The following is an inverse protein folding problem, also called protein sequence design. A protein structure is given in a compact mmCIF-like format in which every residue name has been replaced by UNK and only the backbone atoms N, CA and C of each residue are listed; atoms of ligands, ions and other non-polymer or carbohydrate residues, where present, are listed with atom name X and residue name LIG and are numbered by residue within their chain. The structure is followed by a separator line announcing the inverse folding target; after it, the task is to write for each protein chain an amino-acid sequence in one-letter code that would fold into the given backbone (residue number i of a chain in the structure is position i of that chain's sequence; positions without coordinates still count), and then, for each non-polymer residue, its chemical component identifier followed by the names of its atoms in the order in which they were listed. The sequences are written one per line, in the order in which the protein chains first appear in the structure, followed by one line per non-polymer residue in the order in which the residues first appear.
data_IF_610280099970
#
_entry.id   IF_610280099970
#
_cell.length_a   1.000
_cell.length_b   1.000
_cell.length_c   1.000
_cell.angle_alpha   90.00
_cell.angle_beta   90.00
_cell.angle_gamma   90.00
#
_symmetry.space_group_name_H-M   'P 1'
#
loop_
_entity.id
_entity.type
_entity.pdbx_description
1 polymer ?
#
# COMPACT_ATOMS: atom_id res chain seq x y z
N UNK A 1 20.36 9.57 14.11
CA UNK A 1 19.44 8.56 13.43
C UNK A 1 19.49 8.97 11.66
N UNK A 2 20.09 7.79 11.27
CA UNK A 2 19.52 7.84 9.54
C UNK A 2 18.22 7.35 9.29
N UNK A 3 17.74 8.08 8.38
CA UNK A 3 16.12 8.15 7.82
C UNK A 3 16.26 8.63 5.96
N UNK A 4 15.83 6.71 5.56
CA UNK A 4 15.49 7.02 4.09
C UNK A 4 14.27 6.79 3.42
N UNK A 5 14.22 7.90 2.56
CA UNK A 5 12.68 8.39 2.22
C UNK A 5 12.27 7.76 1.09
N UNK A 6 11.62 6.31 0.55
CA UNK A 6 10.95 6.23 -0.11
C UNK A 6 9.51 6.45 -0.39
N UNK A 7 9.28 6.62 -1.50
CA UNK A 7 7.37 6.60 -2.12
C UNK A 7 7.18 5.38 -2.95
N UNK A 8 6.17 4.66 -3.08
CA UNK A 8 5.55 3.76 -3.88
C UNK A 8 4.00 3.88 -3.81
N UNK A 9 3.58 4.16 -5.43
CA UNK A 9 2.35 4.89 -5.65
C UNK A 9 2.00 5.41 -4.62
N UNK A 10 2.40 6.61 -4.83
CA UNK A 10 1.72 8.00 -3.71
C UNK A 10 1.85 7.90 -2.49
N UNK A 11 2.17 6.67 -1.41
CA UNK A 11 2.68 6.46 -0.52
C UNK A 11 3.65 6.53 -0.27
N UNK A 12 4.64 7.33 0.99
CA UNK A 12 6.01 7.82 1.10
C UNK A 12 6.02 7.34 2.54
N UNK A 13 7.09 6.93 2.47
CA UNK A 13 7.63 6.28 4.07
C UNK A 13 9.04 6.35 4.36
N UNK A 14 9.13 6.90 5.76
CA UNK A 14 10.94 6.70 6.10
C UNK A 14 11.27 5.39 6.42
N UNK A 15 12.47 4.70 6.09
CA UNK A 15 12.96 3.67 6.39
C UNK A 15 14.36 4.02 7.24
N UNK A 16 14.47 3.06 8.62
CA UNK A 16 15.51 2.79 9.86
C UNK A 16 16.23 2.13 9.74
N UNK A 17 17.29 1.79 9.81
CA UNK A 17 17.95 0.19 10.31
C UNK A 17 18.01 0.55 11.68
N UNK A 18 17.75 -0.61 12.64
CA UNK A 18 17.97 -0.82 13.85
C UNK A 18 18.27 -2.17 14.47
N UNK A 19 19.42 -2.06 14.94
CA UNK A 19 19.89 -3.58 16.06
C UNK A 19 19.27 -4.03 16.82
N UNK A 20 18.44 -3.45 17.73
CA UNK A 20 17.24 -3.57 19.06
C UNK A 20 16.06 -3.18 18.49
N UNK A 21 15.42 -4.34 19.20
CA UNK A 21 14.34 -4.30 18.59
C UNK A 21 13.18 -3.71 20.22
N UNK A 22 12.72 -2.80 19.56
CA UNK A 22 11.84 -1.66 20.92
C UNK A 22 10.75 -0.75 19.99
N UNK A 23 9.61 -0.34 21.20
CA UNK A 23 9.04 0.42 20.67
C UNK A 23 9.43 1.76 20.09
N UNK A 24 8.40 2.18 18.89
CA UNK A 24 9.73 3.53 18.31
C UNK A 24 8.23 4.05 17.60
N UNK A 25 6.58 3.78 18.21
CA UNK A 25 5.42 4.26 18.30
C UNK A 25 6.15 6.08 18.82
N UNK A 26 6.32 6.51 19.49
CA UNK A 26 6.64 8.31 19.66
C UNK A 26 7.35 8.70 18.43
N UNK A 27 8.08 7.78 18.40
CA UNK A 27 9.60 8.44 17.36
C UNK A 27 8.75 8.24 15.46
N UNK A 28 8.05 7.40 15.69
CA UNK A 28 7.31 7.46 14.26
C UNK A 28 6.16 8.68 14.51
N UNK A 29 5.04 8.69 15.09
CA UNK A 29 4.28 10.14 15.37
C UNK A 29 5.34 11.47 14.97
N UNK A 30 6.69 11.35 15.87
CA UNK A 30 7.44 12.90 15.40
C UNK A 30 7.92 12.82 13.91
N UNK A 31 8.87 11.81 13.47
CA UNK A 31 9.27 12.10 12.12
C UNK A 31 8.59 11.61 10.81
N UNK A 32 7.38 11.47 10.95
CA UNK A 32 5.95 11.15 9.99
C UNK A 32 6.12 12.77 10.43
N UNK A 33 5.47 13.08 11.09
CA UNK A 33 4.72 14.71 10.83
C UNK A 33 5.11 15.44 9.78
N UNK A 34 3.95 15.95 9.11
CA UNK A 34 4.11 16.94 7.83
C UNK A 34 5.18 17.92 7.52
N UNK A 35 4.84 18.74 9.09
CA UNK A 35 5.38 19.91 9.38
C UNK A 35 6.23 20.10 10.55
N UNK A 36 6.57 19.33 10.82
CA UNK A 36 6.98 19.45 12.55
C UNK A 36 8.50 18.12 11.95
N UNK A 37 7.99 17.24 11.76
CA UNK A 37 9.02 15.52 11.14
C UNK A 37 9.52 16.10 9.80
N UNK A 38 10.08 14.85 9.39
CA UNK A 38 10.59 14.68 7.93
C UNK A 38 9.56 14.33 7.18
N UNK A 39 8.05 14.46 7.40
CA UNK A 39 6.67 13.85 6.93
C UNK A 39 6.68 12.58 6.51
N UNK A 40 5.84 11.51 6.31
CA UNK A 40 6.04 10.35 5.74
C UNK A 40 4.46 10.12 6.35
N UNK A 41 3.65 8.67 5.35
CA UNK A 41 2.73 7.98 5.86
C UNK A 41 2.80 6.86 6.63
N UNK A 42 4.31 6.79 7.14
CA UNK A 42 4.84 5.66 7.95
C UNK A 42 6.13 5.21 8.19
N UNK A 43 6.81 5.16 9.36
CA UNK A 43 7.84 4.40 9.50
C UNK A 43 7.75 3.14 9.32
N UNK A 44 9.18 2.43 8.69
CA UNK A 44 9.38 1.10 8.55
C UNK A 44 11.29 1.47 9.33
N UNK A 45 10.69 0.17 10.11
CA UNK A 45 12.39 -0.24 11.20
C UNK A 45 12.69 -1.75 10.71
N UNK A 46 13.71 -1.50 10.25
CA UNK A 46 14.60 -3.22 9.42
C UNK A 46 15.44 -3.44 10.69
N UNK A 47 15.17 -4.50 10.89
CA UNK A 47 15.54 -5.04 11.65
C UNK A 47 16.36 -6.53 11.61
N UNK A 48 17.21 -7.02 12.09
CA UNK A 48 17.92 -8.37 12.15
C UNK A 48 16.86 -9.53 12.17
N UNK A 49 17.38 -10.69 11.54
CA UNK A 49 16.15 -11.60 11.49
C UNK A 49 17.05 -12.99 11.19
N UNK A 50 16.72 -14.18 12.14
CA UNK A 50 17.63 -15.33 12.08
C UNK A 50 17.51 -16.54 11.20
N UNK A 51 15.92 -16.21 10.56
CA UNK A 51 15.37 -17.30 9.75
C UNK A 51 15.25 -16.69 8.32
N UNK A 52 15.24 -15.18 8.11
CA UNK A 52 14.98 -14.29 7.33
C UNK A 52 16.10 -13.33 7.18
N UNK A 53 16.01 -12.88 5.75
CA UNK A 53 16.92 -11.70 5.34
C UNK A 53 16.85 -10.44 6.11
N UNK A 54 15.66 -10.36 6.93
CA UNK A 54 15.53 -9.35 7.93
C UNK A 54 14.21 -9.73 8.38
N UNK A 55 13.62 -8.91 9.64
CA UNK A 55 12.68 -8.19 9.94
C UNK A 55 11.84 -7.03 9.80
N UNK A 56 10.87 -6.57 10.02
CA UNK A 56 10.30 -5.24 9.97
C UNK A 56 9.45 -5.30 11.24
N UNK A 57 9.36 -3.71 11.40
CA UNK A 57 8.76 -3.25 12.83
C UNK A 57 7.78 -1.84 11.84
N UNK A 58 6.80 -1.56 11.32
CA UNK A 58 5.95 -0.67 10.58
C UNK A 58 4.81 -0.18 11.58
N UNK A 59 5.38 1.25 11.48
CA UNK A 59 4.08 2.22 12.27
C UNK A 59 3.68 2.98 11.36
N UNK A 60 2.18 3.38 11.51
CA UNK A 60 1.77 4.09 10.84
C UNK A 60 2.22 5.80 11.06
N UNK A 61 1.82 6.78 10.57
CA UNK A 61 2.39 8.48 10.85
C UNK A 61 1.90 8.64 12.45
N UNK A 62 0.67 8.33 12.62
CA UNK A 62 -0.14 8.31 14.21
C UNK A 62 1.20 7.21 15.15
N UNK A 63 1.37 6.56 15.16
CA UNK A 63 2.26 5.74 15.82
C UNK A 63 1.81 4.39 15.83
N UNK A 64 0.93 3.90 15.62
CA UNK A 64 0.17 3.02 15.76
C UNK A 64 0.65 1.90 14.64
N UNK A 65 1.15 0.33 15.61
CA UNK A 65 1.53 -0.72 14.41
C UNK A 65 0.58 -1.16 13.71
N UNK A 66 1.51 -1.07 12.35
CA UNK A 66 0.74 -2.18 11.23
C UNK A 66 1.52 -3.31 11.07
N UNK A 67 0.55 -3.68 10.65
CA UNK A 67 1.47 -5.30 10.36
C UNK A 67 1.63 -5.69 8.57
N UNK A 68 0.89 -4.99 7.72
CA UNK A 68 1.13 -5.06 6.26
C UNK A 68 0.80 -4.03 5.26
N UNK A 69 1.83 -3.61 4.30
CA UNK A 69 1.67 -2.24 3.41
C UNK A 69 2.14 -2.85 2.31
N UNK A 70 1.47 -3.10 1.12
CA UNK A 70 2.06 -3.83 -0.11
C UNK A 70 2.88 -2.48 -0.68
N UNK A 71 2.42 -1.15 -0.45
CA UNK A 71 3.78 -0.06 -0.87
C UNK A 71 4.74 0.31 -0.06
N UNK A 72 4.45 -0.41 1.66
CA UNK A 72 5.51 -0.35 2.02
C UNK A 72 6.66 -1.44 2.08
N UNK A 73 6.12 -2.50 1.46
CA UNK A 73 6.88 -3.68 1.41
C UNK A 73 7.57 -3.79 0.26
N UNK A 74 7.12 -2.88 -1.08
CA UNK A 74 8.30 -2.84 -1.81
C UNK A 74 9.25 -1.38 -1.83
N UNK A 75 8.99 -0.82 -1.35
CA UNK A 75 9.79 0.57 -0.42
C UNK A 75 10.94 -0.49 0.20
N UNK A 76 10.46 -1.01 1.37
CA UNK A 76 11.64 -1.83 2.23
C UNK A 76 12.48 -3.06 1.78
N UNK A 77 11.93 -3.69 0.71
CA UNK A 77 12.67 -4.09 -0.35
C UNK A 77 13.70 -3.64 -1.28
N UNK A 78 13.18 -2.36 -1.93
CA UNK A 78 14.27 -1.52 -2.44
C UNK A 78 15.56 -1.25 -1.59
N UNK A 79 14.44 -0.59 -0.44
CA UNK A 79 16.10 0.02 0.52
C UNK A 79 17.02 -1.32 0.92
N UNK A 80 16.38 -2.56 1.20
CA UNK A 80 17.51 -3.29 1.57
C UNK A 80 18.07 -3.99 0.77
N UNK A 81 17.96 -4.30 -0.93
CA UNK A 81 18.89 -4.24 -1.38
C UNK A 81 19.80 -3.17 -2.18
N UNK A 82 19.36 -1.87 -1.90
CA UNK A 82 20.54 -1.05 -2.08
C UNK A 82 21.38 -0.53 -1.15
N UNK A 83 21.21 -1.49 -0.02
CA UNK A 83 21.50 -1.09 1.35
C UNK A 83 22.52 -2.31 1.67
N UNK A 84 22.40 -3.06 0.89
CA UNK A 84 23.49 -4.79 0.61
C UNK A 84 22.77 -5.46 2.08
N UNK A 85 22.10 -5.29 2.35
CA UNK A 85 20.98 -5.77 3.68
C UNK A 85 20.49 -7.32 3.30
N UNK A 86 19.92 -7.28 2.05
CA UNK A 86 19.36 -8.84 0.76
C UNK A 86 19.90 -8.50 0.04
N UNK A 87 19.16 -9.58 -0.98
CA UNK A 87 19.64 -9.57 -2.66
C UNK A 87 18.37 -9.32 -3.45
N UNK A 88 18.80 -9.27 -4.74
CA UNK A 88 17.78 -9.22 -5.67
C UNK A 88 15.97 -9.97 -5.34
N UNK A 89 15.92 -11.19 -5.27
CA UNK A 89 15.29 -11.85 -4.50
C UNK A 89 15.61 -12.20 -3.29
N UNK A 90 14.42 -11.83 -2.34
CA UNK A 90 14.76 -12.44 -0.78
C UNK A 90 13.46 -12.55 -0.28
N UNK A 91 13.17 -12.99 1.16
CA UNK A 91 12.40 -13.10 2.04
C UNK A 91 12.25 -12.72 3.32
N UNK A 92 11.42 -11.80 3.55
CA UNK A 92 11.75 -11.02 4.88
C UNK A 92 10.48 -11.41 5.85
N UNK A 93 10.34 -11.18 7.05
CA UNK A 93 9.27 -11.20 8.16
C UNK A 93 8.63 -9.72 8.44
N UNK A 94 7.39 -10.24 7.96
CA UNK A 94 6.63 -8.68 8.21
C UNK A 94 5.69 -9.07 9.66
N UNK A 95 5.83 -9.18 10.55
CA UNK A 95 4.79 -9.67 11.71
C UNK A 95 5.32 -11.35 11.80
N UNK A 96 4.00 -11.85 12.03
CA UNK A 96 3.91 -13.11 11.16
C UNK A 96 3.95 -13.69 9.70
N UNK A 97 4.01 -13.02 9.34
CA UNK A 97 4.03 -13.52 7.35
C UNK A 97 5.31 -13.36 6.79
N UNK A 98 5.36 -14.11 5.72
CA UNK A 98 6.77 -14.11 5.16
C UNK A 98 5.88 -13.39 3.70
N UNK A 99 7.06 -12.53 3.64
CA UNK A 99 6.95 -11.41 2.34
C UNK A 99 8.13 -11.78 0.95
N UNK A 100 7.98 -12.29 0.49
CA UNK A 100 8.85 -12.61 -0.86
C UNK A 100 8.82 -11.08 -1.65
N UNK A 101 9.93 -10.74 -2.02
CA UNK A 101 10.36 -9.42 -2.64
C UNK A 101 11.22 -9.99 -4.03
N UNK A 102 10.94 -9.62 -5.27
CA UNK A 102 11.62 -10.01 -6.32
C UNK A 102 12.04 -8.35 -7.16
N UNK A 103 13.08 -7.89 -7.29
CA UNK A 103 13.66 -6.72 -7.89
C UNK A 103 13.30 -7.32 -9.42
N UNK A 104 12.98 -6.75 -10.01
CA UNK A 104 13.37 -6.78 -11.75
C UNK A 104 14.30 -5.82 -12.31
N UNK A 105 13.64 -4.66 -12.12
CA UNK A 105 14.72 -3.69 -12.99
C UNK A 105 15.28 -2.99 -11.55
N UNK A 106 16.22 -1.66 -11.83
CA UNK A 106 16.31 -0.95 -10.48
C UNK A 106 15.25 -0.41 -9.66
N UNK A 107 14.48 -0.32 -10.22
CA UNK A 107 13.04 0.56 -9.47
C UNK A 107 11.97 -0.18 -9.69
N UNK A 108 11.71 -1.38 -10.12
CA UNK A 108 10.33 -2.21 -10.32
C UNK A 108 10.29 -3.38 -9.50
N UNK A 109 9.30 -3.00 -8.17
CA UNK A 109 9.39 -3.97 -7.13
C UNK A 109 8.44 -4.96 -7.50
N UNK A 110 8.35 -6.34 -7.68
CA UNK A 110 7.40 -7.20 -7.45
C UNK A 110 7.43 -7.79 -5.59
N UNK A 111 6.49 -7.55 -4.80
CA UNK A 111 6.09 -8.05 -3.26
C UNK A 111 4.96 -9.02 -3.32
N UNK A 112 4.76 -10.31 -2.51
CA UNK A 112 3.91 -11.02 -2.31
C UNK A 112 2.74 -10.26 -1.35
N UNK A 113 1.74 -10.37 -1.77
CA UNK A 113 0.85 -10.17 -1.34
C UNK A 113 -0.12 -11.01 -0.22
N UNK A 114 0.00 -11.96 -0.71
CA UNK A 114 -0.10 -13.93 -0.24
C UNK A 114 -1.41 -14.26 -0.67
N UNK A 115 -2.39 -14.77 0.33
CA UNK A 115 -3.49 -15.37 0.10
C UNK A 115 -4.84 -14.09 -0.21
N UNK A 116 -5.83 -14.89 -0.54
CA UNK A 116 -7.13 -14.03 -0.55
C UNK A 116 -8.16 -15.09 -0.35
N UNK A 117 -9.30 -14.38 0.65
CA UNK A 117 -10.51 -15.41 1.14
C UNK A 117 -11.64 -14.89 0.43
N UNK A 118 -12.54 -15.40 -0.61
CA UNK A 118 -13.70 -14.80 -0.82
C UNK A 118 -14.83 -15.04 0.20
N UNK A 119 -15.19 -14.21 0.94
CA UNK A 119 -16.38 -13.90 2.41
C UNK A 119 -17.76 -14.29 1.89
N UNK A 120 -17.95 -12.97 0.71
CA UNK A 120 -19.84 -13.10 0.86
C UNK A 120 -19.85 -12.85 -0.98
N UNK A 121 -20.79 -12.58 -1.48
CA UNK A 121 -21.49 -12.17 -2.92
C UNK A 121 -22.64 -11.43 -2.86
N UNK A 122 -22.83 -10.58 -2.67
CA UNK A 122 -23.97 -9.29 -2.02
C UNK A 122 -24.83 -9.26 -3.37
N UNK A 123 -25.86 -9.37 -3.34
CA UNK A 123 -26.51 -8.94 -4.28
C UNK A 123 -26.88 -7.36 -4.16
N UNK A 124 -27.02 -6.26 -4.82
CA UNK A 124 -27.83 -4.77 -4.78
C UNK A 124 -28.49 -4.67 -4.22
N UNK A 125 -29.34 -5.18 -4.10
CA UNK A 125 -30.60 -5.32 -3.43
C UNK A 125 -30.27 -4.83 -1.66
N UNK A 126 -29.21 -5.95 -1.06
CA UNK A 126 -28.89 -5.20 -0.20
C UNK A 126 -28.49 -3.90 -0.07
N UNK A 127 -27.72 -3.65 -0.62
CA UNK A 127 -27.03 -2.47 -0.81
C UNK A 127 -27.74 -1.18 -0.88
N UNK A 128 -28.98 -1.08 -1.43
CA UNK A 128 -30.22 -0.07 -2.17
C UNK A 128 -30.18 0.75 -0.76
N UNK A 129 -30.26 0.58 0.15
CA UNK A 129 -30.50 1.24 1.24
C UNK A 129 -29.40 2.48 2.31
N UNK A 130 -28.26 2.43 0.74
CA UNK A 130 -27.31 3.27 1.52
C UNK A 130 -26.99 4.13 0.07
N UNK A 131 -28.05 3.82 -0.78
CA UNK A 131 -27.74 4.41 -2.28
C UNK A 131 -28.77 5.98 -1.98
N UNK A 132 -28.30 6.91 -2.41
CA UNK A 132 -28.46 8.48 -2.76
C UNK A 132 -29.90 8.61 -4.13
N UNK A 133 -30.77 8.99 -4.56
CA UNK A 133 -31.18 8.95 -6.15
C UNK A 133 -29.98 9.40 -6.76
N UNK A 134 -30.32 8.50 -7.80
CA UNK A 134 -29.12 8.89 -8.69
C UNK A 134 -28.16 8.64 -8.65
N UNK A 135 -28.06 7.05 -7.83
CA UNK A 135 -26.61 6.58 -7.54
C UNK A 135 -26.12 6.34 -8.62
N UNK A 136 -24.66 5.99 -8.63
CA UNK A 136 -24.02 5.67 -9.86
C UNK A 136 -24.30 4.07 -9.08
N UNK A 137 -24.16 3.90 -8.13
CA UNK A 137 -24.23 2.58 -7.71
C UNK A 137 -25.08 1.39 -7.48
N UNK A 138 -26.22 2.14 -7.95
CA UNK A 138 -27.78 1.26 -8.35
C UNK A 138 -27.35 0.38 -9.70
N UNK A 139 -26.05 0.83 -10.46
CA UNK A 139 -26.08 0.20 -11.61
C UNK A 139 -25.11 -0.73 -11.97
N UNK A 140 -24.85 -1.22 -10.10
CA UNK A 140 -23.71 -2.50 -9.62
C UNK A 140 -24.86 -3.28 -9.37
N UNK A 141 -24.85 -4.44 -10.12
CA UNK A 141 -25.84 -5.53 -9.79
C UNK A 141 -24.97 -6.71 -8.48
N UNK A 142 -24.12 -6.64 -8.52
CA UNK A 142 -23.77 -7.26 -7.45
C UNK A 142 -21.77 -7.02 -6.44
N UNK A 143 -21.98 -6.96 -5.17
CA UNK A 143 -20.79 -6.47 -4.65
C UNK A 143 -20.13 -7.97 -4.03
N UNK A 144 -18.72 -7.66 -4.02
CA UNK A 144 -18.21 -9.08 -3.94
C UNK A 144 -17.13 -8.69 -2.16
N UNK A 145 -17.53 -9.25 -1.42
CA UNK A 145 -16.79 -8.95 -0.14
C UNK A 145 -15.62 -10.00 -0.31
N UNK A 146 -14.39 -9.30 -0.37
CA UNK A 146 -12.76 -10.56 -0.24
C UNK A 146 -11.57 -9.65 0.76
N UNK A 147 -11.36 -10.75 1.59
CA UNK A 147 -10.45 -10.76 2.33
C UNK A 147 -8.80 -11.04 1.32
N UNK A 148 -8.16 -9.95 1.62
CA UNK A 148 -7.06 -9.90 0.73
C UNK A 148 -5.86 -9.46 2.21
N UNK A 149 -6.04 -9.81 3.13
CA UNK A 149 -5.41 -9.42 4.32
C UNK A 149 -6.07 -7.93 5.15
N UNK A 150 -7.15 -7.63 4.48
CA UNK A 150 -8.09 -6.97 5.91
C UNK A 150 -9.92 -7.05 4.86
N UNK A 151 -10.86 -7.15 4.88
CA UNK A 151 -11.81 -6.84 3.90
C UNK A 151 -11.71 -5.85 3.19
N UNK A 152 -12.27 -6.42 2.20
CA UNK A 152 -12.95 -5.12 0.90
C UNK A 152 -14.31 -5.66 0.03
N UNK A 153 -14.95 -4.52 0.36
CA UNK A 153 -16.12 -4.83 -0.81
C UNK A 153 -15.82 -4.17 -2.12
N UNK A 154 -16.47 -4.74 -2.99
CA UNK A 154 -15.71 -4.57 -4.74
C UNK A 154 -17.35 -4.65 -5.30
N UNK A 155 -17.12 -3.66 -6.25
CA UNK A 155 -18.27 -3.17 -6.61
C UNK A 155 -18.07 -2.33 -8.49
N UNK A 156 -18.36 -3.29 -9.71
CA UNK A 156 -18.06 -2.91 -11.28
C UNK A 156 -18.74 -2.17 -12.02
N UNK A 157 -18.44 -1.01 -11.94
CA UNK A 157 -19.42 -0.03 -13.06
C UNK A 157 -19.32 -0.12 -14.31
N UNK A 158 -20.22 -0.15 -15.15
CA UNK A 158 -20.26 -0.28 -16.82
C UNK A 158 -19.40 0.87 -17.63
N UNK A 159 -18.89 2.05 -16.68
CA UNK A 159 -18.42 2.90 -17.69
C UNK A 159 -16.95 3.65 -16.96
N UNK A 160 -16.02 4.10 -17.26
CA UNK A 160 -15.22 4.30 -16.52
C UNK A 160 -15.16 6.33 -15.94
N UNK A 161 -16.12 7.01 -16.30
CA UNK A 161 -16.58 8.46 -16.22
C UNK A 161 -17.73 8.06 -14.74
N UNK A 162 -17.65 7.24 -14.87
CA UNK A 162 -18.80 7.08 -13.77
C UNK A 162 -18.06 6.84 -12.31
N UNK A 163 -16.62 6.57 -12.12
CA UNK A 163 -15.37 6.36 -10.94
C UNK A 163 -15.68 7.73 -10.57
N UNK A 164 -15.63 8.72 -11.27
CA UNK A 164 -15.31 10.12 -11.22
C UNK A 164 -16.65 10.95 -10.27
N UNK A 165 -18.14 10.15 -10.33
CA UNK A 165 -19.03 10.59 -10.13
C UNK A 165 -19.79 9.72 -8.63
N UNK A 166 -19.01 9.56 -8.36
CA UNK A 166 -18.72 8.29 -7.08
C UNK A 166 -19.33 9.43 -5.91
N UNK A 167 -20.45 8.76 -4.53
CA UNK A 167 -20.24 9.78 -3.44
C UNK A 167 -20.17 9.20 -2.48
N UNK A 168 -18.98 9.95 -1.52
CA UNK A 168 -18.45 9.49 -0.79
C UNK A 168 -19.50 9.32 0.68
N UNK A 169 -20.59 9.66 0.57
CA UNK A 169 -21.10 9.60 1.72
C UNK A 169 -22.26 8.24 1.43
N UNK A 170 -22.21 7.64 0.35
CA UNK A 170 -22.57 6.24 0.08
C UNK A 170 -21.48 5.22 0.47
N UNK A 171 -20.39 5.10 -0.14
CA UNK A 171 -19.48 4.91 0.37
C UNK A 171 -18.86 4.60 1.39
N UNK A 172 -19.10 5.79 2.23
CA UNK A 172 -18.77 5.44 3.80
C UNK A 172 -19.99 4.88 4.37
N UNK A 173 -21.00 4.68 3.97
CA UNK A 173 -22.22 4.37 4.56
C UNK A 173 -21.66 2.44 4.16
N UNK A 174 -21.74 1.95 2.98
CA UNK A 174 -21.17 1.09 2.80
C UNK A 174 -19.94 0.34 3.80
N UNK A 175 -19.23 1.04 3.79
CA UNK A 175 -17.89 0.57 4.07
C UNK A 175 -17.89 0.57 6.38
N UNK A 176 -19.14 1.26 6.42
CA UNK A 176 -19.67 0.87 8.40
C UNK A 176 -20.51 -0.04 7.73
N UNK A 177 -21.56 -0.41 7.05
CA UNK A 177 -21.97 -2.14 7.31
C UNK A 177 -21.32 -3.06 6.52
N UNK A 178 -20.82 -3.41 6.11
CA UNK A 178 -19.28 -4.37 5.79
C UNK A 178 -18.17 -4.38 6.84
N UNK A 179 -17.86 -2.83 7.40
CA UNK A 179 -16.50 -2.96 8.39
C UNK A 179 -15.11 -3.38 6.94
N UNK A 180 -15.53 -2.84 5.90
CA UNK A 180 -14.35 -3.30 4.86
C UNK A 180 -14.25 -1.74 4.06
N UNK A 181 -13.09 -1.91 3.14
CA UNK A 181 -12.44 -1.07 2.73
C UNK A 181 -13.59 -0.76 1.44
N UNK A 182 -13.84 -0.11 0.50
CA UNK A 182 -15.25 -0.11 -0.96
C UNK A 182 -14.21 0.42 -1.74
N UNK A 183 -14.21 -0.05 -2.92
CA UNK A 183 -13.67 -0.27 -4.21
C UNK A 183 -14.32 -0.41 -5.13
N UNK A 184 -14.89 0.73 -6.30
CA UNK A 184 -15.87 0.23 -7.27
C UNK A 184 -14.15 0.72 -8.80
N UNK A 185 -14.34 -0.43 -9.17
CA UNK A 185 -14.08 -0.66 -10.63
C UNK A 185 -14.73 -0.32 -11.84
N UNK A 186 -13.96 -0.03 -12.58
CA UNK A 186 -14.25 -0.42 -14.40
C UNK A 186 -13.13 -1.32 -14.95
N UNK A 187 -13.87 -2.43 -15.64
CA UNK A 187 -12.82 -3.23 -16.40
C UNK A 187 -12.86 -2.87 -18.04
N UNK A 188 -11.68 -1.78 -18.44
CA UNK A 188 -11.70 -1.45 -19.80
C UNK A 188 -11.55 -2.30 -20.43
N UNK A 189 -11.01 -3.64 -20.56
CA UNK A 189 -10.56 -4.77 -20.95
C UNK A 189 -9.85 -6.05 -19.86
N UNK A 190 -9.54 -6.58 -20.69
CA UNK A 190 -9.38 -8.17 -20.04
C UNK A 190 -7.93 -8.10 -19.25
N UNK A 191 -7.19 -6.82 -19.58
CA UNK A 191 -5.92 -6.77 -19.06
C UNK A 191 -5.34 -5.28 -18.55
N UNK A 192 -6.52 -4.62 -18.62
CA UNK A 192 -6.57 -3.07 -17.79
C UNK A 192 -7.84 -2.83 -16.99
N UNK A 193 -7.74 -2.64 -15.88
CA UNK A 193 -8.56 -2.22 -14.62
C UNK A 193 -7.98 -1.14 -14.11
N UNK A 194 -9.71 -0.23 -13.73
CA UNK A 194 -9.67 1.50 -13.44
C UNK A 194 -10.49 1.29 -12.01
N UNK A 195 -10.12 1.68 -10.96
CA UNK A 195 -10.56 1.51 -10.08
C UNK A 195 -10.01 2.41 -9.10
N UNK A 196 -11.57 2.91 -7.59
CA UNK A 196 -11.12 3.93 -6.57
C UNK A 196 -11.32 3.21 -5.72
N UNK A 197 -10.80 3.65 -3.95
CA UNK A 197 -10.72 3.05 -3.15
C UNK A 197 -11.07 4.00 -2.15
N UNK A 198 -12.25 3.38 -1.10
CA UNK A 198 -12.55 4.68 -0.31
C UNK A 198 -12.30 3.82 1.06
N UNK A 199 -11.27 3.90 1.51
CA UNK A 199 -10.10 3.61 2.80
C UNK A 199 -10.65 3.76 3.93
N UNK A 200 -10.76 2.46 4.69
CA UNK A 200 -11.29 2.68 6.20
C UNK A 200 -10.02 3.15 7.38
N UNK A 201 -10.16 4.28 7.82
CA UNK A 201 -9.50 4.74 8.98
C UNK A 201 -8.97 6.21 8.40
N UNK A 202 -8.91 6.22 7.08
CA UNK A 202 -8.65 7.67 6.01
C UNK A 202 -9.72 8.06 6.22
N UNK A 203 -10.97 7.36 5.59
CA UNK A 203 -12.66 7.61 5.61
C UNK A 203 -12.58 9.04 4.48
N UNK A 204 -11.78 8.68 3.50
CA UNK A 204 -12.11 9.11 1.77
C UNK A 204 -11.05 7.97 0.70
N UNK A 205 -10.94 8.86 -0.75
CA UNK A 205 -10.12 8.31 -1.54
C UNK A 205 -8.91 8.45 -1.48
N UNK A 206 -8.06 7.10 -1.15
CA UNK A 206 -6.92 6.52 -1.17
C UNK A 206 -6.11 6.92 -2.70
N UNK A 207 -4.86 6.98 -2.81
CA UNK A 207 -4.20 7.29 -4.22
C UNK A 207 -4.37 5.95 -4.91
N UNK A 208 -3.78 4.95 -4.24
CA UNK A 208 -3.34 3.94 -3.79
C UNK A 208 -3.66 2.72 -2.66
N UNK A 209 -4.47 1.47 -2.71
CA UNK A 209 -4.13 1.15 -1.77
C UNK A 209 -4.59 -0.58 -2.31
N UNK A 210 -2.86 -1.56 -2.17
CA UNK A 210 -2.22 -2.56 -2.69
C UNK A 210 -3.41 -3.75 -2.33
N UNK A 211 -4.31 -3.84 -1.12
CA UNK A 211 -5.52 -5.07 -0.49
C UNK A 211 -6.30 -4.83 -1.37
N UNK A 212 -6.69 -3.44 -1.47
CA UNK A 212 -7.81 -2.91 -2.41
C UNK A 212 -8.01 -3.37 -4.08
N UNK A 213 -6.58 -3.26 -4.55
CA UNK A 213 -6.26 -4.18 -5.94
C UNK A 213 -6.26 -5.09 -6.21
N UNK A 214 -5.74 -5.71 -5.17
CA UNK A 214 -5.73 -7.53 -5.23
C UNK A 214 -7.07 -7.76 -4.86
N UNK A 215 -7.98 -6.93 -4.35
CA UNK A 215 -9.32 -7.57 -4.11
C UNK A 215 -10.14 -7.52 -5.49
N UNK A 216 -10.20 -6.28 -6.13
CA UNK A 216 -10.86 -5.58 -7.21
C UNK A 216 -9.82 -7.14 -8.51
N UNK A 217 -8.47 -7.35 -7.99
CA UNK A 217 -8.40 -8.45 -8.76
C UNK A 217 -8.58 -9.29 -9.21
N UNK A 218 -8.99 -10.05 -7.97
CA UNK A 218 -9.79 -11.15 -7.40
C UNK A 218 -10.57 -11.54 -7.97
N UNK A 219 -11.91 -10.26 -7.79
CA UNK A 219 -13.18 -10.61 -8.68
C UNK A 219 -13.00 -9.91 -10.24
N UNK A 220 -12.43 -9.47 -10.44
CA UNK A 220 -12.30 -9.36 -11.82
C UNK A 220 -11.68 -10.93 -12.79
N UNK A 221 -11.26 -11.63 -12.09
CA UNK A 221 -10.34 -12.94 -12.47
C UNK A 221 -11.70 -13.47 -12.45
N UNK A 222 -12.51 -13.98 -11.17
CA UNK A 222 -13.06 -15.20 -10.73
C UNK A 222 -14.43 -14.61 -11.65
N UNK A 223 -14.97 -13.66 -11.45
CA UNK A 223 -16.33 -13.18 -11.83
C UNK A 223 -16.35 -12.76 -13.19
N UNK A 224 -15.30 -12.11 -13.92
CA UNK A 224 -15.34 -11.77 -15.28
C UNK A 224 -14.76 -12.50 -16.03
N UNK A 225 -13.98 -13.24 -15.69
CA UNK A 225 -13.22 -14.51 -16.34
C UNK A 225 -11.66 -13.40 -16.75
N UNK A 226 -11.28 -12.40 -16.49
CA UNK A 226 -9.92 -11.67 -16.73
C UNK A 226 -8.78 -12.89 -16.39
N UNK A 227 -7.94 -12.61 -17.31
CA UNK A 227 -6.53 -13.39 -17.02
C UNK A 227 -6.02 -13.53 -15.91
N UNK A 228 -4.71 -14.38 -15.20
CA UNK A 228 -4.33 -14.49 -14.14
C UNK A 228 -3.02 -13.09 -14.21
N UNK A 229 -3.45 -12.48 -14.69
CA UNK A 229 -2.44 -11.11 -14.67
C UNK A 229 -2.75 -10.23 -15.38
N UNK A 230 -3.23 -8.53 -14.70
CA UNK A 230 -3.54 -7.88 -14.96
C UNK A 230 -3.01 -6.45 -14.49
N UNK A 231 -2.99 -5.20 -15.45
CA UNK A 231 -2.96 -3.65 -14.90
C UNK A 231 -3.52 -3.00 -14.14
N UNK A 232 -3.81 -2.28 -13.26
CA UNK A 232 -4.52 -2.40 -12.12
C UNK A 232 -4.16 -0.37 -12.40
N UNK A 233 -4.98 0.24 -12.38
CA UNK A 233 -5.00 1.71 -12.55
C UNK A 233 -5.68 2.60 -11.28
N UNK A 234 -4.98 2.37 -10.29
CA UNK A 234 -5.51 3.29 -9.18
C UNK A 234 -6.08 5.11 -9.16
N UNK A 235 -6.56 5.57 -8.44
CA UNK A 235 -6.30 7.27 -8.40
C UNK A 235 -5.36 7.52 -8.84
N UNK A 236 -4.07 7.31 -8.32
CA UNK A 236 -2.62 8.23 -9.08
C UNK A 236 -2.62 7.32 -10.00
N UNK A 237 -3.65 7.15 -10.68
CA UNK A 237 -3.07 6.72 -12.18
C UNK A 237 -1.65 6.27 -12.50
N UNK A 238 -1.04 5.29 -11.53
CA UNK A 238 0.07 4.62 -12.16
C UNK A 238 -0.31 3.42 -12.69
N UNK A 239 0.19 2.91 -13.30
CA UNK A 239 -0.28 1.31 -13.64
C UNK A 239 0.97 0.55 -13.00
N UNK A 240 -0.04 -0.06 -11.92
CA UNK A 240 0.35 -1.27 -10.96
C UNK A 240 0.12 -2.54 -11.59
N UNK A 241 0.95 -3.57 -11.39
CA UNK A 241 0.67 -5.00 -12.51
C UNK A 241 0.37 -5.83 -11.02
N UNK A 242 -0.92 -6.63 -11.28
CA UNK A 242 -1.08 -7.64 -10.23
C UNK A 242 -0.98 -8.82 -11.36
N UNK A 243 -0.53 -10.27 -10.83
CA UNK A 243 -0.54 -11.13 -10.82
C UNK A 243 -1.01 -12.69 -9.72
N UNK A 244 -1.45 -13.85 -10.34
CA UNK A 244 -1.84 -14.72 -9.32
C UNK A 244 -0.95 -15.89 -9.72
N UNK A 245 -0.15 -16.74 -8.63
CA UNK A 245 0.73 -17.38 -8.92
C UNK A 245 0.65 -18.11 -7.56
N UNK A 246 0.34 -19.92 -8.32
CA UNK A 246 -0.07 -21.18 -6.76
C UNK A 246 -1.16 -20.62 -5.86
N UNK A 247 -2.29 -19.61 -6.40
CA UNK A 247 -3.17 -18.91 -5.35
C UNK A 247 -2.41 -17.41 -4.60
N UNK A 248 -1.28 -17.32 -4.72
CA UNK A 248 -1.23 -16.21 -4.20
C UNK A 248 -0.95 -15.05 -4.79
N UNK A 249 -1.44 -14.15 -4.49
CA UNK A 249 -1.20 -12.22 -5.34
C UNK A 249 0.51 -11.96 -5.32
N UNK A 250 1.01 -11.47 -6.42
CA UNK A 250 1.86 -10.56 -6.52
C UNK A 250 1.52 -9.15 -6.56
N UNK A 251 2.53 -8.48 -6.49
CA UNK A 251 1.89 -7.04 -6.62
C UNK A 251 3.03 -5.96 -7.06
N UNK A 252 3.05 -5.39 -8.18
CA UNK A 252 4.50 -5.05 -8.90
C UNK A 252 4.22 -3.52 -9.12
N UNK A 253 5.28 -3.12 -9.00
CA UNK A 253 5.42 -1.36 -9.41
C UNK A 253 6.52 -0.99 -8.81
N UNK A 254 6.69 0.49 -9.29
CA UNK A 254 7.85 1.41 -9.38
C UNK A 254 7.98 1.59 -7.93
N UNK A 255 9.38 2.31 -7.27
CA UNK A 255 9.71 2.22 -6.21
C UNK A 255 10.43 3.50 -6.51
N UNK A 256 9.91 5.14 -6.02
CA UNK A 256 10.83 5.74 -6.17
C UNK A 256 11.75 6.38 -4.55
N UNK A 257 13.13 6.33 -4.45
CA UNK A 257 14.31 7.19 -3.45
C UNK A 257 13.90 8.30 -3.45
N UNK A 258 13.82 9.10 -2.47
CA UNK A 258 13.40 10.62 -2.84
C UNK A 258 14.46 11.41 -1.64
N UNK A 259 14.82 10.63 -0.51
CA UNK A 259 16.66 11.23 -0.06
C UNK A 259 16.19 10.14 1.32
N UNK A 260 17.27 11.32 2.15
CA UNK A 260 17.44 10.64 3.53
C UNK A 260 17.62 11.84 4.10
N UNK A 261 17.19 11.55 5.76
CA UNK A 261 17.05 12.97 6.66
C UNK A 261 18.35 12.57 8.12
N UNK A 262 18.72 13.23 8.84
CA UNK A 262 19.30 12.96 9.82
C UNK A 262 18.53 13.63 11.03
N UNK A 263 18.51 12.99 11.96
CA UNK A 263 17.85 13.24 13.41
C UNK A 263 18.81 13.05 14.26
N UNK A 264 19.46 14.62 14.52
CA UNK A 264 20.98 14.72 15.32
C UNK A 264 20.35 14.16 17.07
N UNK A 265 21.52 14.00 17.45
CA UNK A 265 20.86 13.83 18.93
C UNK A 265 21.89 15.12 19.70
N UNK A 266 21.35 15.76 20.22
CA UNK A 266 21.71 16.68 21.56
C UNK A 266 22.48 16.43 22.53
N UNK A 267 23.65 16.06 22.56
CA UNK A 267 24.71 16.05 23.59
C UNK A 267 24.24 16.77 24.95
N UNK A 268 23.54 17.51 24.85
CA UNK A 268 23.33 17.84 26.35
C UNK A 268 21.74 18.09 26.37
N UNK A 269 21.12 17.32 28.03
CA UNK A 269 19.75 16.96 27.63
C UNK A 269 18.42 17.92 27.74
N UNK A 270 18.85 18.68 27.03
CA UNK A 270 17.61 19.48 26.75
C UNK A 270 17.33 19.77 25.36
N UNK A 271 16.31 19.17 25.06
CA UNK A 271 15.73 19.12 23.42
C UNK A 271 16.18 20.09 22.68
N UNK A 272 17.17 20.35 21.72
CA UNK A 272 16.67 21.40 20.50
C UNK A 272 17.30 20.10 19.11
N UNK A 273 15.68 20.38 18.63
CA UNK A 273 15.76 18.99 17.53
C UNK A 273 16.40 19.77 16.34
N UNK A 274 18.13 19.63 16.24
CA UNK A 274 18.72 20.19 15.02
C UNK A 274 18.04 19.65 14.37
N UNK A 275 16.73 20.49 13.13
CA UNK A 275 16.94 19.43 11.92
C UNK A 275 17.50 19.83 10.59
N UNK A 276 18.98 18.91 10.23
CA UNK A 276 19.32 19.35 8.98
C UNK A 276 19.00 18.46 8.15
N UNK A 277 18.55 19.28 6.74
CA UNK A 277 18.00 18.78 5.58
C UNK A 277 19.01 18.59 5.14
N UNK A 278 20.45 17.61 4.63
CA UNK A 278 20.98 17.96 3.67
C UNK A 278 20.52 16.91 2.98
N UNK A 279 19.99 18.12 1.62
CA UNK A 279 20.11 17.39 0.68
C UNK A 279 20.90 17.24 -0.66
N UNK A 280 21.57 15.89 -0.13
CA UNK A 280 22.49 15.40 -1.45
C UNK A 280 22.48 15.11 -1.93
N UNK A 281 21.91 15.43 -3.46
CA UNK A 281 21.46 14.83 -4.44
C UNK A 281 22.96 13.98 -4.90
N UNK A 282 22.10 12.65 -4.93
CA UNK A 282 23.69 11.76 -5.59
C UNK A 282 23.21 11.74 -6.53
N UNK A 283 24.31 12.22 -7.15
CA UNK A 283 24.85 12.35 -8.97
C UNK A 283 25.24 11.02 -9.21
N UNK A 284 24.29 10.75 -10.58
CA UNK A 284 24.37 9.04 -11.43
C UNK A 284 25.86 9.12 -11.87
N UNK A 285 25.90 7.88 -11.30
CA UNK A 285 26.92 6.89 -11.73
C UNK A 285 26.13 6.09 -12.42
N UNK A 286 25.53 6.28 -13.50
CA UNK A 286 25.07 5.61 -14.52
C UNK A 286 24.56 6.29 -15.42
N UNK A 287 25.77 6.99 -16.05
CA UNK A 287 25.41 7.23 -18.15
C UNK A 287 27.33 7.50 -18.07
N UNK A 288 27.99 5.99 -18.81
CA UNK A 288 28.73 6.35 -19.91
C UNK A 288 28.57 4.57 -20.30
#
# INVERSE_FOLDING_TARGET
MVFYKYSGSGNDFLIVQSFKKKDFSNLAKQVCHRHEGFGADGLVVVLPSKDYDYEWDFYNSDGSKAGMCGNASRCVGLFAYQHAIASKNHVFLAGKREISICIEEPNIIESNLGNYKILDTIPALRCEKFFTNNSVLENIPTFYLIDTGVPHLVGFVKNKGLLNSLNTLELRALRHAFNANVNIAFIENKETIFLQTYERGVEDFTLACGTGMAAVFIAARIFYNTPKKAALIPKSNESLELSLKKNEIFYKGAVRYIGMSVLGMSVLGMGVLGMGVLGMGVFDRYFL
#
